data_IF_610513737383
#
_entry.id   IF_610513737383
#
_cell.length_a   1.000
_cell.length_b   1.000
_cell.length_c   1.000
_cell.angle_alpha   90.00
_cell.angle_beta   90.00
_cell.angle_gamma   90.00
#
_symmetry.space_group_name_H-M   'P 1'
#
loop_
_entity.id
_entity.type
_entity.pdbx_description
1 polymer ?
#
# COMPACT_ATOMS: atom_id res chain seq x y z
N UNK A 1 -24.53 -54.56 18.01
CA UNK A 1 -23.16 -54.16 17.64
C UNK A 1 -22.98 -53.04 16.59
N UNK A 2 -22.70 -52.45 17.11
CA UNK A 2 -23.17 -50.41 16.03
C UNK A 2 -21.70 -50.28 16.22
N UNK A 3 -21.45 -50.15 14.71
CA UNK A 3 -20.12 -49.82 14.24
C UNK A 3 -20.29 -48.18 14.09
N UNK A 4 -19.85 -47.08 14.73
CA UNK A 4 -19.66 -45.67 14.65
C UNK A 4 -18.78 -45.66 13.89
N UNK A 5 -18.87 -45.46 12.17
CA UNK A 5 -18.20 -44.88 11.02
C UNK A 5 -18.01 -43.34 11.39
N UNK A 6 -17.10 -43.46 11.93
CA UNK A 6 -15.96 -41.62 12.44
C UNK A 6 -15.48 -41.66 11.01
N UNK A 7 -16.32 -40.58 10.20
CA UNK A 7 -16.08 -39.72 9.08
C UNK A 7 -14.75 -38.69 9.24
N UNK A 8 -13.60 -39.03 9.37
CA UNK A 8 -12.36 -37.99 9.28
C UNK A 8 -12.66 -37.72 7.81
N UNK A 9 -13.00 -35.88 8.10
CA UNK A 9 -12.93 -34.98 7.55
C UNK A 9 -11.33 -34.79 7.27
N UNK A 10 -10.93 -35.05 6.27
CA UNK A 10 -9.58 -34.58 5.92
C UNK A 10 -10.08 -33.46 5.20
N UNK A 11 -9.79 -32.20 5.42
CA UNK A 11 -9.69 -30.95 4.59
C UNK A 11 -8.46 -31.37 3.91
N UNK A 12 -8.02 -31.58 2.76
CA UNK A 12 -7.27 -31.34 1.69
C UNK A 12 -6.62 -29.57 1.97
N UNK A 13 -5.34 -29.81 2.59
CA UNK A 13 -5.01 -28.13 3.19
C UNK A 13 -4.90 -27.73 1.68
N UNK A 14 -5.47 -26.72 0.85
CA UNK A 14 -4.94 -25.94 -0.21
C UNK A 14 -4.00 -25.07 -0.13
N UNK A 15 -3.66 -25.04 -1.62
CA UNK A 15 -2.42 -23.98 -1.31
C UNK A 15 -2.13 -22.86 -0.08
N UNK A 16 -0.97 -22.82 0.67
CA UNK A 16 -1.37 -20.90 1.02
C UNK A 16 -1.72 -20.33 0.85
N UNK A 17 -2.47 -18.80 0.94
CA UNK A 17 -2.47 -18.02 -0.34
C UNK A 17 -1.20 -17.21 0.10
N UNK A 18 -0.68 -17.13 0.80
CA UNK A 18 1.12 -16.54 0.98
C UNK A 18 2.06 -17.33 -0.68
N UNK A 19 3.12 -16.33 -0.57
CA UNK A 19 3.74 -16.64 -1.63
C UNK A 19 5.05 -16.85 -0.60
N UNK A 20 5.73 -17.26 -1.34
CA UNK A 20 7.60 -17.99 -0.46
C UNK A 20 8.72 -16.90 0.00
N UNK A 21 8.46 -15.79 0.00
CA UNK A 21 9.12 -14.57 0.32
C UNK A 21 8.21 -14.30 1.45
N UNK A 22 6.79 -14.14 1.22
CA UNK A 22 5.90 -13.95 2.56
C UNK A 22 6.21 -15.25 3.57
N UNK A 23 5.79 -15.86 3.44
CA UNK A 23 6.44 -17.26 4.32
C UNK A 23 7.58 -17.30 4.98
N UNK A 24 8.79 -17.34 4.18
CA UNK A 24 10.07 -16.86 4.61
C UNK A 24 9.79 -15.79 5.66
N UNK A 25 9.36 -14.20 5.39
CA UNK A 25 9.44 -13.08 6.94
C UNK A 25 7.97 -13.45 7.70
N UNK A 26 7.38 -14.58 7.70
CA UNK A 26 6.32 -15.11 8.30
C UNK A 26 6.91 -16.00 9.75
N UNK A 27 8.02 -16.75 8.97
CA UNK A 27 8.77 -17.59 9.63
C UNK A 27 9.76 -17.13 10.81
N UNK A 28 10.71 -16.27 9.96
CA UNK A 28 11.50 -15.47 10.67
C UNK A 28 11.03 -14.69 11.69
N UNK A 29 9.27 -14.37 11.55
CA UNK A 29 9.18 -13.69 12.95
C UNK A 29 8.70 -14.28 14.13
N UNK A 30 7.92 -15.42 13.51
CA UNK A 30 7.54 -16.89 14.81
C UNK A 30 6.62 -16.92 14.16
N UNK A 31 5.10 -16.84 13.43
CA UNK A 31 4.03 -16.17 13.07
C UNK A 31 3.58 -16.66 12.41
N UNK A 32 4.31 -17.94 11.80
CA UNK A 32 3.66 -18.43 9.91
C UNK A 32 2.20 -19.43 10.66
N UNK A 33 2.37 -19.93 11.19
CA UNK A 33 1.09 -20.69 11.54
C UNK A 33 -0.37 -19.81 11.81
N UNK A 34 -0.19 -18.89 12.61
CA UNK A 34 -0.95 -17.83 12.90
C UNK A 34 -1.23 -17.07 11.35
N UNK A 35 -0.49 -16.45 10.80
CA UNK A 35 -0.58 -16.09 10.08
C UNK A 35 -1.22 -16.74 8.56
N UNK A 36 -0.93 -17.85 8.67
CA UNK A 36 -1.38 -19.28 7.13
C UNK A 36 -3.11 -19.08 7.74
N UNK A 37 -3.45 -19.62 8.93
CA UNK A 37 -4.40 -19.64 9.52
C UNK A 37 -6.01 -18.43 9.10
N UNK A 38 -5.05 -17.44 9.72
CA UNK A 38 -5.93 -15.94 9.24
C UNK A 38 -5.88 -15.84 8.03
N UNK A 39 -4.83 -15.81 6.69
CA UNK A 39 -5.11 -15.66 5.68
C UNK A 39 -6.21 -16.41 4.54
N UNK A 40 -6.17 -17.85 4.96
CA UNK A 40 -7.06 -18.64 4.50
C UNK A 40 -8.61 -18.35 4.70
N UNK A 41 -8.63 -17.91 5.76
CA UNK A 41 -10.10 -16.81 5.91
C UNK A 41 -10.04 -15.67 5.44
N UNK A 42 -9.00 -15.28 5.73
CA UNK A 42 -9.09 -13.58 5.50
C UNK A 42 -8.66 -12.63 4.04
N UNK A 43 -8.11 -13.55 3.25
CA UNK A 43 -8.00 -13.12 1.84
C UNK A 43 -8.65 -14.32 0.84
N UNK A 44 -9.26 -13.52 0.17
CA UNK A 44 -10.76 -13.71 -0.66
C UNK A 44 -10.10 -13.71 -1.94
N UNK A 45 -10.78 -14.45 -2.90
CA UNK A 45 -10.59 -14.35 -4.33
C UNK A 45 -11.62 -13.45 -5.49
N UNK A 46 -12.43 -12.79 -4.29
CA UNK A 46 -13.51 -12.11 -4.57
C UNK A 46 -13.47 -11.15 -3.63
N UNK A 47 -14.35 -9.91 -4.09
CA UNK A 47 -14.77 -8.90 -3.08
C UNK A 47 -16.49 -9.02 -2.35
N UNK A 48 -15.98 -9.40 -0.94
CA UNK A 48 -17.18 -9.15 -0.34
C UNK A 48 -18.34 -7.82 -1.07
N UNK A 49 -19.66 -8.15 -0.51
CA UNK A 49 -20.57 -6.73 -0.84
C UNK A 49 -20.15 -5.73 -0.06
N UNK A 50 -19.31 -6.04 1.43
CA UNK A 50 -18.97 -4.41 2.30
C UNK A 50 -17.64 -4.13 1.81
N UNK A 51 -17.03 -5.14 0.81
CA UNK A 51 -15.69 -4.00 0.20
C UNK A 51 -16.24 -3.69 -0.79
N UNK A 52 -17.07 -4.10 -1.64
CA UNK A 52 -17.93 -3.54 -2.75
C UNK A 52 -18.36 -2.20 -2.21
N UNK A 53 -19.03 -1.96 -1.42
CA UNK A 53 -19.95 -0.97 -0.71
C UNK A 53 -18.85 -0.09 -0.53
N UNK A 54 -17.57 -0.52 0.30
CA UNK A 54 -16.89 0.63 0.86
C UNK A 54 -15.70 1.46 -0.45
N UNK A 55 -15.40 0.80 -1.34
CA UNK A 55 -14.74 1.41 -2.39
C UNK A 55 -15.47 2.18 -2.93
N UNK A 56 -16.89 1.83 -3.22
CA UNK A 56 -17.68 2.87 -3.81
C UNK A 56 -17.65 4.17 -3.51
N UNK A 57 -17.35 4.26 -2.24
CA UNK A 57 -18.33 5.61 -0.98
C UNK A 57 -16.58 6.44 -1.51
N UNK A 58 -15.58 5.75 -1.82
CA UNK A 58 -14.11 6.60 -1.60
C UNK A 58 -14.17 7.43 -2.66
N UNK A 59 -13.67 9.15 -2.57
CA UNK A 59 -13.19 9.83 -2.91
C UNK A 59 -11.54 10.12 -3.56
N UNK A 60 -11.36 9.07 -3.28
CA UNK A 60 -9.62 8.55 -3.74
C UNK A 60 -9.54 6.71 -3.21
N UNK A 61 -8.32 6.79 -4.21
CA UNK A 61 -7.84 5.23 -4.13
C UNK A 61 -6.57 4.93 -4.79
N UNK A 62 -6.01 4.61 -3.85
CA UNK A 62 -4.04 4.34 -4.26
C UNK A 62 -4.16 3.08 -5.07
N UNK A 63 -3.46 3.35 -5.86
CA UNK A 63 -3.21 2.34 -7.07
C UNK A 63 -1.64 2.09 -6.93
N UNK A 64 -2.09 0.73 -7.26
CA UNK A 64 0.01 0.39 -7.63
C UNK A 64 -0.50 -0.47 -8.65
N UNK A 65 1.17 -0.17 -9.28
CA UNK A 65 1.47 -1.39 -10.61
C UNK A 65 3.09 -1.37 -10.65
N UNK A 66 3.48 -1.89 -12.06
CA UNK A 66 4.90 -1.60 -12.40
C UNK A 66 5.05 -1.07 -13.78
N UNK A 67 5.87 -0.48 -13.94
CA UNK A 67 6.27 0.21 -15.02
C UNK A 67 6.78 -0.60 -16.03
N UNK A 68 7.72 -0.46 -17.57
CA UNK A 68 7.86 -1.06 -18.20
C UNK A 68 9.25 -1.32 -18.06
N UNK A 69 9.76 -0.84 -17.18
CA UNK A 69 11.44 -1.72 -16.68
C UNK A 69 10.83 -2.43 -15.26
N UNK A 70 10.07 -2.85 -14.79
CA UNK A 70 9.36 -3.45 -13.83
C UNK A 70 9.39 -2.62 -12.58
N UNK A 71 9.67 -1.48 -12.21
CA UNK A 71 9.53 -0.79 -11.00
C UNK A 71 8.41 -0.64 -10.79
N UNK A 72 8.12 -1.28 -9.49
CA UNK A 72 7.28 -0.94 -8.66
C UNK A 72 6.70 0.28 -8.51
N UNK A 73 5.56 1.06 -8.85
CA UNK A 73 4.80 2.49 -8.33
C UNK A 73 3.70 2.68 -7.53
N UNK A 74 3.26 3.62 -6.67
CA UNK A 74 2.43 3.97 -5.61
C UNK A 74 1.80 5.03 -6.36
N UNK A 75 0.47 5.23 -7.04
CA UNK A 75 -0.15 6.73 -7.11
C UNK A 75 -1.45 6.31 -6.72
N UNK A 76 -2.32 7.63 -6.82
CA UNK A 76 -3.92 7.64 -6.84
C UNK A 76 -4.59 7.82 -8.16
N UNK A 77 -5.56 7.69 -7.53
CA UNK A 77 -6.50 8.18 -8.56
C UNK A 77 -8.05 8.69 -7.35
N UNK A 78 -8.38 9.99 -8.32
CA UNK A 78 -9.42 10.69 -7.44
C UNK A 78 -11.02 10.93 -8.34
N UNK A 79 -11.86 10.77 -7.83
CA UNK A 79 -12.72 11.06 -8.57
C UNK A 79 -14.52 10.78 -7.61
N UNK A 80 -15.67 11.78 -7.98
CA UNK A 80 -16.58 11.91 -7.16
C UNK A 80 -16.96 10.47 -6.70
N UNK A 81 -17.81 10.30 -5.38
CA UNK A 81 -18.12 8.72 -4.79
C UNK A 81 -18.54 8.06 -5.94
N UNK A 82 -18.24 6.67 -6.26
CA UNK A 82 -18.35 5.57 -7.56
C UNK A 82 -17.78 5.63 -8.68
N UNK A 83 -16.25 6.53 -8.89
CA UNK A 83 -15.29 6.33 -9.31
C UNK A 83 -15.26 4.93 -9.22
N UNK A 84 -14.73 4.52 -8.22
CA UNK A 84 -14.24 2.69 -7.79
C UNK A 84 -15.85 2.60 -8.06
N UNK A 85 -16.32 1.25 -8.91
CA UNK A 85 -17.25 0.18 -8.63
C UNK A 85 -16.97 -1.48 -8.96
N UNK A 86 -17.47 -1.58 -8.64
CA UNK A 86 -17.68 -3.00 -8.93
C UNK A 86 -19.09 -3.67 -9.51
N UNK A 87 -18.78 -4.47 -10.60
CA UNK A 87 -20.30 -4.56 -11.10
C UNK A 87 -20.78 -6.06 -10.89
N UNK A 88 -19.50 -6.79 -9.85
CA UNK A 88 -19.96 -8.35 -9.65
C UNK A 88 -18.35 -7.90 -8.58
N UNK A 89 -18.90 -10.02 -7.82
CA UNK A 89 -17.46 -10.20 -6.54
C UNK A 89 -16.46 -10.32 -7.42
N UNK A 90 -15.82 -10.04 -8.68
CA UNK A 90 -14.41 -10.35 -9.35
C UNK A 90 -14.28 -9.42 -10.19
N UNK A 91 -14.98 -8.36 -10.35
CA UNK A 91 -14.50 -7.57 -11.04
C UNK A 91 -14.82 -5.92 -10.64
N UNK A 92 -13.69 -5.13 -10.78
CA UNK A 92 -13.29 -3.88 -10.11
C UNK A 92 -13.00 -2.96 -11.11
N UNK A 93 -14.00 -2.04 -11.63
CA UNK A 93 -14.12 -0.49 -12.26
C UNK A 93 -12.96 0.47 -11.68
N UNK A 94 -12.34 1.14 -11.97
CA UNK A 94 -11.61 2.27 -11.72
C UNK A 94 -11.32 3.31 -12.58
N UNK A 95 -12.67 4.20 -12.26
CA UNK A 95 -12.52 5.31 -13.04
C UNK A 95 -11.52 6.26 -12.76
N UNK A 96 -11.56 7.97 -13.35
CA UNK A 96 -10.56 8.62 -12.98
C UNK A 96 -9.48 8.74 -13.56
N UNK A 97 -8.55 9.77 -14.38
CA UNK A 97 -7.30 9.55 -15.31
C UNK A 97 -6.19 9.50 -14.08
N UNK A 98 -5.22 9.28 -15.13
CA UNK A 98 -4.54 9.46 -13.93
C UNK A 98 -4.03 11.24 -14.14
N UNK A 99 -3.19 11.00 -12.61
CA UNK A 99 -2.96 12.51 -12.22
C UNK A 99 -1.96 13.11 -12.93
N UNK A 100 -1.91 14.27 -12.95
CA UNK A 100 -0.31 14.58 -13.84
C UNK A 100 0.66 14.68 -13.01
N UNK A 101 1.60 13.89 -14.38
CA UNK A 101 3.24 13.96 -13.75
C UNK A 101 2.94 11.99 -13.05
N UNK A 102 1.69 11.38 -12.90
CA UNK A 102 1.45 9.88 -12.71
C UNK A 102 2.51 9.28 -13.32
N UNK A 103 3.78 7.88 -12.27
CA UNK A 103 4.68 7.50 -13.37
C UNK A 103 3.95 6.12 -13.74
N UNK A 104 2.35 5.78 -13.14
CA UNK A 104 1.88 4.73 -14.09
C UNK A 104 0.91 4.77 -14.93
N UNK A 105 1.01 6.86 -15.75
CA UNK A 105 -0.32 6.89 -16.62
C UNK A 105 -0.09 6.19 -18.00
N UNK A 106 1.23 5.59 -18.75
CA UNK A 106 1.36 4.78 -19.50
C UNK A 106 1.49 3.11 -19.33
N UNK A 107 1.35 2.95 -18.17
CA UNK A 107 1.70 1.59 -17.24
C UNK A 107 0.61 0.36 -18.16
N UNK A 108 -0.68 1.07 -17.74
CA UNK A 108 -1.55 0.66 -17.75
C UNK A 108 -1.98 -0.46 -19.35
N UNK A 109 -2.18 -1.79 -19.06
CA UNK A 109 -2.33 -2.55 -20.55
C UNK A 109 -3.02 -3.94 -19.97
N UNK A 110 -3.82 -4.09 -20.59
CA UNK A 110 -4.57 -5.67 -20.16
C UNK A 110 -3.11 -6.66 -19.89
N UNK A 111 -3.50 -7.43 -19.20
CA UNK A 111 -2.39 -8.21 -18.32
C UNK A 111 -1.38 -7.60 -16.88
N UNK A 112 -1.55 -6.34 -17.49
CA UNK A 112 -0.70 -5.61 -16.22
C UNK A 112 -1.25 -6.00 -15.13
N UNK A 113 -0.44 -6.32 -13.79
CA UNK A 113 -0.20 -6.27 -12.69
C UNK A 113 -1.17 -5.14 -11.70
N UNK A 114 -2.14 -5.67 -11.04
CA UNK A 114 -2.71 -4.34 -10.15
C UNK A 114 -2.82 -4.58 -9.01
N UNK A 115 -2.36 -3.63 -7.97
CA UNK A 115 -2.82 -3.51 -6.69
C UNK A 115 -3.85 -2.32 -6.14
N UNK A 116 -4.34 -2.37 -5.28
CA UNK A 116 -5.20 -1.57 -4.70
C UNK A 116 -5.62 -1.54 -3.33
N UNK A 117 -5.86 0.25 -2.71
CA UNK A 117 -5.98 -0.05 -1.15
C UNK A 117 -7.23 1.04 -1.21
N UNK A 118 -8.03 1.20 -0.95
CA UNK A 118 -8.57 1.84 -0.57
C UNK A 118 -8.32 2.05 1.00
N UNK A 119 -9.01 3.50 1.42
CA UNK A 119 -8.56 3.88 2.34
C UNK A 119 -9.47 5.40 2.93
N UNK A 120 -10.18 5.32 3.85
CA UNK A 120 -10.96 6.49 4.16
C UNK A 120 -10.66 6.69 5.36
N UNK A 121 -9.67 7.96 5.75
CA UNK A 121 -8.95 8.31 6.45
C UNK A 121 -9.72 8.27 8.05
N UNK A 122 -11.68 9.07 7.23
CA UNK A 122 -12.02 9.83 9.18
C UNK A 122 -12.34 8.51 10.07
N UNK A 123 -12.67 7.56 9.06
CA UNK A 123 -12.88 6.38 9.84
C UNK A 123 -11.62 5.19 10.52
N UNK A 124 -10.49 5.62 10.09
CA UNK A 124 -9.42 4.73 9.81
C UNK A 124 -9.50 3.14 9.13
N UNK A 125 -10.69 2.99 8.19
CA UNK A 125 -10.99 1.85 7.29
C UNK A 125 -9.97 1.50 6.36
N UNK A 126 -9.62 0.64 6.11
CA UNK A 126 -9.04 0.30 5.06
C UNK A 126 -8.80 -1.33 4.27
N UNK A 127 -9.15 -1.20 3.27
CA UNK A 127 -9.32 -2.89 2.26
C UNK A 127 -8.01 -2.42 1.20
N UNK A 128 -7.90 -4.01 1.29
CA UNK A 128 -6.90 -3.84 -0.16
C UNK A 128 -8.01 -5.10 -1.34
N UNK A 129 -7.85 -4.98 -2.74
CA UNK A 129 -7.50 -5.58 -3.60
C UNK A 129 -7.14 -5.81 -4.31
N UNK A 130 -5.94 -6.72 -4.68
CA UNK A 130 -5.49 -7.10 -6.01
C UNK A 130 -5.79 -8.02 -7.03
N UNK A 131 -5.46 -7.86 -8.29
CA UNK A 131 -5.63 -8.47 -9.58
C UNK A 131 -4.92 -8.20 -10.96
N UNK A 132 -5.16 -8.38 -11.93
CA UNK A 132 -4.91 -8.23 -12.99
C UNK A 132 -6.05 -7.53 -13.94
N UNK A 133 -5.27 -6.13 -14.72
CA UNK A 133 -5.98 -5.23 -15.33
C UNK A 133 -6.32 -6.24 -16.93
N UNK A 134 -7.58 -6.09 -16.96
CA UNK A 134 -8.77 -6.90 -17.29
C UNK A 134 -8.93 -6.07 -19.02
N UNK A 135 -8.85 -5.24 -19.11
CA UNK A 135 -9.33 -4.06 -20.24
C UNK A 135 -9.29 -2.83 -19.34
N UNK A 136 -8.96 -1.45 -20.32
CA UNK A 136 -9.33 -0.29 -20.50
C UNK A 136 -10.31 0.51 -21.28
N UNK A 137 -11.28 1.27 -20.72
CA UNK A 137 -12.11 1.82 -21.44
C UNK A 137 -12.09 3.48 -21.13
N UNK A 138 -11.41 3.89 -22.29
CA UNK A 138 -10.33 5.44 -22.15
C UNK A 138 -9.67 5.58 -20.75
N UNK A 139 -9.91 5.96 -19.34
CA UNK A 139 -9.42 6.20 -18.42
C UNK A 139 -9.78 5.13 -17.12
N UNK A 140 -10.58 4.34 -18.29
CA UNK A 140 -11.53 3.66 -16.97
C UNK A 140 -10.46 1.97 -16.96
N UNK A 141 -10.06 1.58 -15.52
CA UNK A 141 -9.22 0.57 -15.56
C UNK A 141 -10.40 -0.51 -14.70
N UNK A 142 -10.66 -1.59 -16.08
CA UNK A 142 -11.03 -2.68 -15.46
C UNK A 142 -10.40 -4.19 -14.80
N UNK A 143 -10.46 -4.07 -13.96
CA UNK A 143 -9.29 -5.44 -12.83
C UNK A 143 -10.34 -6.43 -12.97
N UNK A 144 -9.91 -7.57 -13.71
CA UNK A 144 -10.02 -9.27 -12.84
C UNK A 144 -9.41 -9.78 -11.83
N UNK A 145 -10.22 -9.11 -10.15
CA UNK A 145 -9.64 -9.44 -8.71
C UNK A 145 -9.04 -10.63 -8.64
N UNK A 146 -8.27 -10.84 -8.08
CA UNK A 146 -7.77 -12.42 -7.59
C UNK A 146 -7.34 -12.19 -5.79
N UNK A 147 -7.38 -11.39 -5.27
CA UNK A 147 -7.30 -11.10 -4.16
C UNK A 147 -8.20 -9.90 -3.17
N UNK A 148 -8.79 -10.44 -2.31
CA UNK A 148 -9.55 -9.16 -1.61
C UNK A 148 -9.46 -9.04 -0.17
N UNK A 149 -9.00 -8.94 0.97
CA UNK A 149 -8.67 -8.81 2.12
C UNK A 149 -9.16 -7.20 3.03
N UNK A 150 -9.57 -7.29 4.00
CA UNK A 150 -9.45 -6.07 4.96
C UNK A 150 -8.14 -6.48 5.73
N UNK A 151 -7.70 -4.94 6.00
CA UNK A 151 -6.44 -4.62 6.78
C UNK A 151 -6.89 -3.95 8.31
N UNK A 152 -5.45 -3.70 9.20
CA UNK A 152 -5.61 -3.00 10.36
C UNK A 152 -6.10 -1.93 10.12
N UNK A 153 -6.94 -1.20 11.26
CA UNK A 153 -6.40 0.18 11.17
C UNK A 153 -5.62 0.71 11.97
N UNK A 154 -4.53 0.05 12.80
CA UNK A 154 -3.73 0.71 13.25
C UNK A 154 -3.00 1.49 12.44
N UNK A 155 -2.57 2.76 12.88
CA UNK A 155 -1.40 3.45 12.52
C UNK A 155 -2.12 4.13 11.23
N UNK A 156 -3.05 4.65 11.50
CA UNK A 156 -3.96 5.53 10.45
C UNK A 156 -4.19 6.61 11.13
N UNK A 157 -3.84 8.02 10.62
CA UNK A 157 -4.11 9.34 11.19
C UNK A 157 -5.60 10.01 10.64
N UNK A 158 -6.23 9.76 11.49
CA UNK A 158 -7.85 10.76 11.15
C UNK A 158 -7.41 12.41 10.38
N UNK A 159 -8.09 11.94 9.32
CA UNK A 159 -8.57 13.26 8.14
C UNK A 159 -9.45 13.25 8.09
N UNK A 160 -10.65 14.55 7.10
CA UNK A 160 -11.41 15.04 6.61
C UNK A 160 -11.14 15.35 5.09
N UNK A 161 -11.34 15.20 4.01
CA UNK A 161 -10.95 15.49 2.85
C UNK A 161 -12.17 16.87 2.28
N UNK A 162 -11.34 17.52 1.77
CA UNK A 162 -12.26 18.85 1.35
C UNK A 162 -11.67 19.26 0.19
N UNK A 163 -12.67 18.93 -1.08
CA UNK A 163 -12.37 19.11 -1.95
C UNK A 163 -12.53 20.36 -2.52
N UNK A 164 -10.90 20.99 -3.39
CA UNK A 164 -10.28 21.81 -3.82
C UNK A 164 -10.35 22.30 -5.33
N UNK A 165 -11.13 23.52 -5.80
CA UNK A 165 -10.71 23.59 -7.13
C UNK A 165 -9.10 23.48 -7.65
N UNK A 166 -9.21 22.83 -8.87
CA UNK A 166 -7.59 22.44 -9.14
C UNK A 166 -7.04 23.40 -9.32
N UNK A 167 -5.85 24.06 -8.31
CA UNK A 167 -5.00 25.12 -9.07
C UNK A 167 -3.86 24.30 -9.50
N UNK A 168 -3.44 24.71 -10.81
CA UNK A 168 -2.49 23.85 -11.61
C UNK A 168 -1.76 25.43 -12.13
N UNK A 169 -0.56 25.18 -10.74
CA UNK A 169 0.37 26.05 -11.34
C UNK A 169 0.78 25.19 -12.55
N UNK A 170 1.82 25.92 -13.46
CA UNK A 170 2.02 25.73 -14.72
C UNK A 170 4.08 24.94 -13.77
N UNK A 171 3.99 24.38 -13.05
CA UNK A 171 5.40 23.99 -12.16
C UNK A 171 5.58 22.91 -13.28
N UNK A 172 6.92 22.56 -13.89
CA UNK A 172 7.31 21.46 -14.34
C UNK A 172 7.17 20.09 -13.86
N UNK A 173 7.67 18.75 -14.10
CA UNK A 173 7.45 18.07 -13.51
C UNK A 173 9.34 17.79 -12.99
N UNK A 174 9.22 17.84 -11.17
CA UNK A 174 10.92 17.44 -11.42
C UNK A 174 11.50 16.21 -11.15
N UNK A 175 12.19 15.87 -11.86
CA UNK A 175 12.65 14.45 -11.88
C UNK A 175 14.26 14.65 -11.21
N UNK A 176 14.32 13.71 -10.69
CA UNK A 176 16.40 13.64 -9.69
C UNK A 176 16.01 12.16 -8.85
N UNK A 177 17.70 12.30 -8.85
CA UNK A 177 17.94 11.01 -8.44
C UNK A 177 18.31 10.64 -7.00
N UNK A 178 18.06 12.20 -6.38
CA UNK A 178 18.11 12.49 -4.65
C UNK A 178 17.11 13.32 -4.54
N UNK A 179 16.68 12.93 -3.14
CA UNK A 179 15.82 14.60 -2.65
C UNK A 179 16.44 15.73 -2.30
N UNK A 180 15.54 16.95 -2.69
CA UNK A 180 16.30 18.02 -2.73
C UNK A 180 16.11 18.74 -0.52
N UNK A 181 16.22 20.13 -0.06
CA UNK A 181 15.68 20.17 0.88
C UNK A 181 14.24 20.33 0.92
N UNK A 182 13.23 20.61 -0.12
CA UNK A 182 12.12 20.25 -0.25
C UNK A 182 11.31 19.07 0.14
N UNK A 183 12.06 18.16 -0.73
CA UNK A 183 11.66 16.75 -0.12
C UNK A 183 11.70 15.62 1.14
N UNK A 184 13.05 16.67 1.81
CA UNK A 184 13.26 16.51 3.05
C UNK A 184 12.48 16.95 3.89
N UNK A 185 11.74 17.82 3.84
CA UNK A 185 10.68 18.92 4.50
C UNK A 185 9.32 17.95 4.49
N UNK A 186 9.29 17.91 3.18
CA UNK A 186 8.48 17.09 3.13
C UNK A 186 7.84 15.38 3.25
N UNK A 187 8.95 14.87 3.46
CA UNK A 187 9.05 13.73 4.39
C UNK A 187 8.96 13.36 5.58
N UNK A 188 9.76 14.72 6.50
CA UNK A 188 10.33 14.53 8.04
C UNK A 188 8.34 15.44 8.16
N UNK A 189 7.50 15.96 7.70
CA UNK A 189 6.44 16.44 8.06
C UNK A 189 5.59 15.03 7.94
N UNK A 190 5.84 14.11 7.23
CA UNK A 190 4.98 13.06 6.47
C UNK A 190 4.75 12.73 7.82
N UNK A 191 3.31 12.14 8.14
CA UNK A 191 2.95 10.58 9.33
C UNK A 191 2.09 10.21 8.61
N UNK A 192 2.06 9.95 7.29
CA UNK A 192 1.76 8.72 5.79
C UNK A 192 2.41 8.77 4.70
N UNK A 193 2.93 7.53 4.49
CA UNK A 193 3.49 6.81 3.31
C UNK A 193 2.40 6.06 2.45
N UNK A 194 2.57 5.86 1.17
CA UNK A 194 1.73 4.41 0.68
C UNK A 194 3.16 3.79 0.28
N UNK A 195 3.20 2.54 0.26
CA UNK A 195 4.63 1.68 -0.41
C UNK A 195 4.27 0.70 -1.46
N UNK A 196 4.16 0.89 -2.99
CA UNK A 196 4.09 -0.23 -3.20
C UNK A 196 5.10 -1.43 -3.65
N UNK A 197 4.99 -2.71 -3.74
CA UNK A 197 5.89 -3.81 -4.25
C UNK A 197 5.37 -4.44 -4.89
N UNK A 198 6.19 -5.93 -5.90
CA UNK A 198 5.53 -6.79 -6.35
C UNK A 198 6.32 -8.29 -6.20
N UNK A 199 5.56 -8.48 -6.34
CA UNK A 199 6.57 -10.59 -6.52
C UNK A 199 5.82 -11.09 -7.60
N UNK A 200 6.49 -10.83 -8.87
CA UNK A 200 6.32 -11.18 -10.64
C UNK A 200 6.27 -12.60 -10.96
N UNK A 201 6.80 -13.56 -9.59
CA UNK A 201 7.05 -14.85 -10.09
C UNK A 201 5.93 -15.46 -10.58
N UNK A 202 5.82 -16.40 -11.46
CA UNK A 202 4.92 -17.10 -12.17
C UNK A 202 4.45 -18.01 -10.92
N UNK A 203 5.38 -18.47 -9.97
CA UNK A 203 4.81 -19.63 -9.05
C UNK A 203 3.81 -19.38 -8.08
N UNK A 204 4.16 -18.06 -7.99
CA UNK A 204 3.49 -17.19 -6.38
C UNK A 204 1.82 -17.28 -6.63
N UNK A 205 1.26 -17.91 -8.04
CA UNK A 205 -0.18 -18.11 -8.08
C UNK A 205 -0.69 -16.85 -7.95
N UNK A 206 -1.80 -17.03 -6.92
CA UNK A 206 -3.04 -16.20 -6.68
C UNK A 206 -2.18 -14.63 -5.66
N UNK A 207 -0.86 -14.80 -5.50
CA UNK A 207 -0.06 -13.79 -4.22
C UNK A 207 1.00 -13.21 -5.49
N UNK A 208 0.70 -13.79 -6.71
CA UNK A 208 1.66 -12.79 -8.03
C UNK A 208 0.34 -11.44 -8.07
N UNK A 209 1.67 -10.82 -7.99
CA UNK A 209 1.00 -9.34 -8.81
C UNK A 209 2.12 -8.03 -7.47
N UNK A 210 0.98 -7.17 -7.69
CA UNK A 210 1.48 -6.07 -6.94
C UNK A 210 0.97 -5.68 -5.54
N UNK A 211 1.63 -5.32 -4.87
CA UNK A 211 0.60 -4.79 -3.30
C UNK A 211 0.87 -3.21 -2.94
N UNK A 212 -0.10 -2.55 -3.02
CA UNK A 212 0.30 -1.53 -2.26
C UNK A 212 -0.09 -1.08 -0.53
N UNK A 213 0.56 -0.88 0.28
CA UNK A 213 0.52 -0.75 1.96
C UNK A 213 0.42 0.89 2.44
N UNK A 214 -0.29 1.01 3.20
CA UNK A 214 -0.58 2.11 3.80
C UNK A 214 0.69 2.13 5.09
N UNK A 215 1.62 3.05 5.04
CA UNK A 215 2.04 3.14 6.68
C UNK A 215 2.16 4.12 7.50
N UNK A 216 1.90 4.36 8.56
CA UNK A 216 2.11 5.33 9.27
C UNK A 216 2.86 5.74 10.47
N UNK A 217 2.70 7.16 11.06
CA UNK A 217 4.16 7.02 12.14
C UNK A 217 3.29 8.79 12.73
N UNK A 218 4.37 9.28 13.54
CA UNK A 218 3.87 10.53 14.01
C UNK A 218 5.14 11.05 13.03
N UNK A 219 4.76 12.60 13.14
CA UNK A 219 6.03 13.36 11.79
C UNK A 219 7.53 12.97 12.53
N UNK A 220 8.43 12.34 11.34
CA UNK A 220 9.65 12.37 11.85
C UNK A 220 9.52 10.98 12.05
N UNK A 221 8.58 10.20 11.79
CA UNK A 221 8.88 8.63 11.93
C UNK A 221 9.20 7.55 10.78
N UNK A 222 9.76 8.75 9.77
CA UNK A 222 10.60 8.53 8.55
C UNK A 222 11.78 8.79 8.77
N UNK A 223 12.74 8.58 8.87
CA UNK A 223 14.16 9.13 8.96
C UNK A 223 14.84 9.26 7.41
N UNK A 224 15.22 10.53 7.05
CA UNK A 224 16.20 10.94 6.47
C UNK A 224 17.51 10.92 6.52
N UNK A 225 18.25 9.31 5.88
CA UNK A 225 19.66 9.47 6.70
C UNK A 225 20.71 10.27 5.60
N UNK A 226 20.49 10.33 4.18
CA UNK A 226 20.89 11.36 3.20
C UNK A 226 19.72 11.41 2.38
N UNK A 227 20.92 12.03 1.11
CA UNK A 227 19.89 12.40 0.41
C UNK A 227 19.25 11.25 -0.37
N UNK A 228 20.07 9.83 -0.53
CA UNK A 228 19.67 8.93 -1.01
C UNK A 228 18.95 7.72 -0.23
N UNK A 229 19.04 7.84 1.20
CA UNK A 229 18.88 7.20 2.11
C UNK A 229 17.58 7.32 2.97
N UNK A 230 16.53 6.59 3.35
CA UNK A 230 15.33 6.47 4.10
C UNK A 230 15.50 5.50 4.76
N UNK A 231 14.90 5.07 6.56
CA UNK A 231 14.70 4.08 7.19
C UNK A 231 13.27 4.56 7.59
N UNK A 232 12.69 3.61 8.24
CA UNK A 232 11.29 3.87 8.33
C UNK A 232 11.14 2.64 9.35
N UNK A 233 10.81 2.49 10.58
CA UNK A 233 10.07 1.31 11.48
C UNK A 233 8.51 0.55 10.54
N UNK A 234 8.94 -0.79 10.74
CA UNK A 234 7.94 -1.80 10.64
C UNK A 234 7.18 -1.95 12.13
N UNK A 235 6.34 -1.65 12.03
CA UNK A 235 5.20 -1.78 13.48
C UNK A 235 4.43 -2.95 13.41
N UNK A 236 4.05 -3.40 14.40
CA UNK A 236 3.22 -4.64 14.38
C UNK A 236 1.86 -4.18 13.99
N UNK A 237 1.43 -5.13 12.45
CA UNK A 237 0.58 -4.87 11.70
C UNK A 237 -0.42 -6.73 12.29
N UNK A 238 -0.88 -6.72 10.53
CA UNK A 238 -1.31 -7.65 10.58
C UNK A 238 -1.03 -9.42 10.30
N UNK A 239 0.50 -8.98 10.05
CA UNK A 239 1.16 -10.48 10.02
C UNK A 239 1.53 -11.07 9.08
N UNK A 240 0.38 -10.35 7.98
CA UNK A 240 0.26 -11.39 6.40
C UNK A 240 2.16 -10.84 5.55
N UNK A 241 2.61 -9.54 6.33
CA UNK A 241 4.10 -9.13 5.54
C UNK A 241 4.38 -9.37 4.12
N UNK A 242 2.56 -9.09 3.35
CA UNK A 242 3.03 -8.97 2.06
C UNK A 242 4.21 -7.86 0.83
N UNK A 243 3.96 -6.59 1.98
CA UNK A 243 5.54 -5.47 1.51
C UNK A 243 6.74 -6.58 1.64
N UNK A 244 7.01 -7.19 3.16
CA UNK A 244 8.60 -7.03 3.50
C UNK A 244 8.51 -8.29 2.30
N UNK A 245 7.32 -9.35 2.24
CA UNK A 245 7.40 -11.13 1.48
C UNK A 245 7.97 -10.33 0.02
N UNK A 246 6.99 -9.56 -0.47
CA UNK A 246 7.84 -9.04 -1.84
C UNK A 246 9.39 -8.98 -1.78
N UNK A 247 9.64 -7.96 -0.87
CA UNK A 247 11.09 -7.20 -0.98
C UNK A 247 12.37 -8.58 -0.67
N UNK A 248 11.64 -9.62 0.00
CA UNK A 248 12.82 -10.40 -0.22
C UNK A 248 12.36 -11.56 -1.13
N UNK A 249 11.63 -11.15 -2.49
CA UNK A 249 11.78 -11.59 -3.85
C UNK A 249 12.20 -10.66 -4.56
N UNK A 250 11.85 -9.27 -4.56
CA UNK A 250 11.79 -8.66 -5.67
C UNK A 250 12.24 -7.20 -4.76
N UNK A 251 13.42 -6.31 -4.38
CA UNK A 251 13.49 -5.51 -3.24
C UNK A 251 13.10 -4.08 -4.19
N UNK A 252 12.72 -4.17 -5.16
CA UNK A 252 12.51 -2.84 -5.54
C UNK A 252 11.10 -2.16 -5.02
N UNK A 253 11.05 -1.04 -4.63
CA UNK A 253 9.87 -0.32 -4.09
C UNK A 253 9.40 0.82 -4.89
N UNK A 254 7.97 0.99 -4.34
CA UNK A 254 7.83 2.71 -4.86
C UNK A 254 7.01 3.23 -3.55
N UNK A 255 7.70 4.48 -3.60
CA UNK A 255 6.95 5.23 -2.34
C UNK A 255 6.10 6.33 -2.50
N UNK A 256 5.09 6.65 -2.38
CA UNK A 256 4.16 8.08 -2.45
C UNK A 256 4.16 8.74 -1.05
N UNK A 257 4.80 9.70 -0.95
CA UNK A 257 4.31 10.46 0.08
C UNK A 257 3.02 12.01 -0.63
N UNK A 258 1.95 11.93 0.34
CA UNK A 258 1.49 12.79 0.15
C UNK A 258 1.31 13.80 1.19
N UNK A 259 1.48 15.31 0.93
CA UNK A 259 1.12 16.86 0.74
C UNK A 259 -0.36 17.03 1.65
N UNK A 260 -0.91 16.51 2.49
CA UNK A 260 -1.96 16.69 2.61
C UNK A 260 -2.71 18.39 3.24
N UNK A 261 -1.70 18.97 3.20
CA UNK A 261 -2.05 20.75 3.66
C UNK A 261 -1.89 20.71 2.09
N UNK A 262 -1.15 20.79 1.15
CA UNK A 262 -0.84 21.38 -0.27
C UNK A 262 -1.00 20.84 -1.14
N UNK A 263 -1.40 19.23 -1.00
CA UNK A 263 -1.85 18.72 -2.15
C UNK A 263 -0.53 18.13 -3.20
N UNK A 264 0.13 18.27 -2.83
CA UNK A 264 1.78 18.08 -3.92
C UNK A 264 1.97 16.48 -3.02
N UNK A 265 2.59 15.69 -4.35
CA UNK A 265 2.86 14.29 -4.29
C UNK A 265 4.29 13.92 -4.76
N UNK A 266 4.76 13.49 -3.67
CA UNK A 266 6.27 12.83 -3.86
C UNK A 266 6.44 11.19 -4.30
N UNK A 267 6.45 11.00 -5.22
CA UNK A 267 7.06 9.54 -5.74
C UNK A 267 8.79 9.15 -5.53
N UNK A 268 8.99 8.01 -5.36
CA UNK A 268 9.88 7.99 -5.26
C UNK A 268 10.32 6.14 -5.26
N UNK A 269 11.01 6.18 -6.48
CA UNK A 269 11.55 4.66 -6.82
C UNK A 269 13.23 4.75 -6.07
N UNK A 270 12.61 2.98 -5.28
CA UNK A 270 14.30 3.13 -4.19
C UNK A 270 14.18 1.45 -4.61
N UNK A 271 15.09 0.44 -4.02
CA UNK A 271 15.50 -0.73 -3.80
C UNK A 271 15.46 -0.79 -1.75
N UNK A 272 14.04 -2.10 -1.27
CA UNK A 272 14.33 -1.74 0.09
C UNK A 272 15.37 -2.95 0.57
N UNK A 273 16.02 -3.03 1.67
CA UNK A 273 16.36 -3.65 2.49
C UNK A 273 15.91 -3.80 4.09
N UNK A 274 15.40 -5.39 4.50
CA UNK A 274 14.92 -5.51 5.61
C UNK A 274 16.03 -5.87 6.74
N UNK A 275 16.13 -4.74 7.79
CA UNK A 275 16.70 -4.85 9.11
C UNK A 275 16.42 -5.33 10.29
N UNK A 276 16.75 -6.02 10.15
CA UNK A 276 15.68 -7.09 11.62
C UNK A 276 16.39 -6.67 13.03
N UNK A 277 17.66 -6.53 13.06
CA UNK A 277 17.96 -6.10 15.02
C UNK A 277 19.47 -5.15 14.19
N UNK A 278 19.93 -4.96 15.43
CA UNK A 278 21.11 -3.94 15.55
C UNK A 278 21.14 -2.77 15.82
N UNK A 279 21.55 -1.64 16.38
CA UNK A 279 21.68 -0.72 16.93
C UNK A 279 20.63 0.63 16.65
N UNK A 280 20.42 0.37 15.31
CA UNK A 280 19.29 1.50 15.01
C UNK A 280 17.95 1.38 15.19
N UNK A 281 18.01 0.00 15.44
CA UNK A 281 15.91 0.00 15.93
C UNK A 281 16.06 0.23 17.14
N UNK A 282 17.00 0.46 18.09
CA UNK A 282 16.47 1.06 19.25
C UNK A 282 16.24 2.67 18.76
N UNK A 283 15.85 3.18 17.99
CA UNK A 283 15.87 4.66 17.89
C UNK A 283 14.62 4.60 17.24
N UNK A 284 13.79 3.32 17.11
CA UNK A 284 12.40 4.02 16.60
C UNK A 284 11.65 2.92 17.80
N UNK A 285 11.24 3.42 18.64
CA UNK A 285 10.42 2.96 19.72
C UNK A 285 9.03 2.00 18.97
N UNK A 286 8.61 0.83 19.61
CA UNK A 286 8.18 0.01 19.23
C UNK A 286 7.95 -1.09 17.73
N UNK A 287 9.22 -0.47 17.29
CA UNK A 287 9.49 -1.12 15.85
C UNK A 287 9.79 -2.88 15.86
N UNK A 288 9.30 -3.47 15.54
CA UNK A 288 9.44 -4.72 15.57
C UNK A 288 11.20 -5.20 13.95
N UNK A 289 11.21 -4.33 13.31
CA UNK A 289 12.16 -4.14 12.36
C UNK A 289 12.20 -3.09 11.57
N UNK A 290 13.24 -2.51 10.90
CA UNK A 290 13.02 -1.38 10.23
C UNK A 290 13.33 -1.93 8.55
N UNK A 291 12.89 -0.75 7.67
CA UNK A 291 13.17 -1.01 6.26
C UNK A 291 14.09 0.51 6.17
N UNK A 292 15.30 -0.24 5.14
CA UNK A 292 15.57 1.03 4.99
C UNK A 292 15.70 1.08 3.36
N UNK A 293 15.24 1.92 2.48
CA UNK A 293 15.17 2.37 1.07
C UNK A 293 16.25 3.04 0.68
N UNK A 294 16.74 2.74 -0.16
CA UNK A 294 17.99 3.30 -1.11
C UNK A 294 17.39 3.83 -2.52
N UNK A 295 17.65 5.17 -2.50
CA UNK A 295 16.42 6.16 -3.60
C UNK A 295 17.28 6.11 -4.98
N UNK A 296 16.69 5.56 -6.09
CA UNK A 296 16.71 5.37 -7.42
C UNK A 296 16.66 6.86 -8.25
N UNK A 297 15.21 7.19 -7.64
CA UNK A 297 14.63 8.42 -8.90
C UNK A 297 13.30 9.33 -7.78
N UNK A 298 13.58 10.46 -7.97
CA UNK A 298 12.55 10.94 -7.14
C UNK A 298 11.66 11.97 -8.42
N UNK A 299 10.12 12.10 -8.06
CA UNK A 299 10.00 12.59 -8.60
C UNK A 299 8.81 13.54 -7.72
N UNK A 300 8.79 15.01 -7.91
CA UNK A 300 7.80 15.94 -7.20
C UNK A 300 6.69 16.37 -8.21
N UNK A 301 5.25 16.29 -7.72
CA UNK A 301 4.02 16.70 -8.55
C UNK A 301 3.59 17.83 -7.25
N UNK A 302 3.65 19.50 -7.51
CA UNK A 302 3.20 20.32 -6.68
C UNK A 302 1.77 20.45 -7.14
N UNK A 303 0.69 20.59 -5.64
CA UNK A 303 -0.57 20.43 -6.12
C UNK A 303 -1.28 19.64 -7.13
N UNK A 304 -0.74 18.81 -7.17
CA UNK A 304 -1.68 17.21 -8.23
C UNK A 304 -3.09 16.92 -7.39
N UNK A 305 -3.46 17.23 -6.05
CA UNK A 305 -4.67 16.74 -5.24
C UNK A 305 -5.51 17.75 -5.49
N UNK A 306 -7.18 17.42 -6.62
CA UNK A 306 -8.23 17.76 -6.02
C UNK A 306 -8.74 18.03 -4.65
N UNK A 307 -8.02 17.90 -3.67
CA UNK A 307 -8.61 17.74 -2.19
C UNK A 307 -7.20 18.13 -1.33
N UNK A 308 -7.82 18.68 -0.35
CA UNK A 308 -6.63 19.17 0.96
C UNK A 308 -7.58 18.66 2.26
N UNK A 309 -6.62 18.30 3.06
CA UNK A 309 -7.22 17.21 4.12
C UNK A 309 -7.37 18.24 5.64
N UNK A 310 -8.31 18.36 6.35
CA UNK A 310 -8.40 18.56 7.96
C UNK A 310 -6.75 18.31 8.54
N UNK A 311 -6.15 18.87 9.56
CA UNK A 311 -5.35 18.97 10.42
C UNK A 311 -5.52 16.56 11.33
N UNK A 312 -4.42 16.65 11.83
CA UNK A 312 -4.33 14.90 11.36
C UNK A 312 -5.17 15.01 12.98
N UNK A 313 -5.66 14.13 13.17
CA UNK A 313 -5.87 13.20 14.94
C UNK A 313 -4.89 12.24 14.51
N UNK A 314 -4.29 12.14 15.74
CA UNK A 314 -3.27 11.08 15.35
C UNK A 314 -3.79 9.34 15.75
N UNK A 315 -3.69 8.14 15.06
CA UNK A 315 -3.96 6.77 15.82
C UNK A 315 -3.51 6.85 17.10
N UNK A 316 -4.35 6.25 18.74
CA UNK A 316 -4.76 5.93 19.68
C UNK A 316 -3.29 5.19 20.01
N UNK A 317 -2.46 4.29 19.09
CA UNK A 317 -1.31 3.76 19.35
C UNK A 317 -0.14 4.74 19.34
N UNK A 318 -0.10 5.77 18.93
CA UNK A 318 0.80 7.50 19.83
C UNK A 318 -0.10 8.29 20.55
N UNK A 319 -0.90 8.01 20.50
CA UNK A 319 -1.59 9.21 22.22
C UNK A 319 -0.94 8.70 23.46
N UNK A 320 -0.35 7.04 23.22
CA UNK A 320 0.35 6.60 25.08
C UNK A 320 1.88 7.36 24.56
N UNK A 321 2.78 7.64 23.92
CA UNK A 321 4.08 7.81 23.82
C UNK A 321 4.01 9.05 24.45
N UNK A 322 3.35 10.07 23.96
CA UNK A 322 3.36 11.95 24.91
C UNK A 322 2.91 11.55 26.11
N UNK A 323 2.49 10.39 27.10
CA UNK A 323 1.77 11.06 28.45
C UNK A 323 2.65 10.52 29.47
N UNK A 324 4.33 10.07 28.85
CA UNK A 324 5.22 9.40 29.50
C UNK A 324 5.94 10.35 29.55
N UNK A 325 6.18 11.98 29.50
CA UNK A 325 7.05 13.16 29.40
C UNK A 325 6.60 14.03 30.43
#
# INVERSE_FOLDING_TARGET
MNQSTTIERGKAAGASPFHAGELAVQRRAGVAEHADAAGRIGIRGFMPEQHRAFFAQLPWFIVGGVDADGQPWATLRAGEPGFVASPDPVTLRVAGGALRDDPLADAWRPGAPFGGLGIELPTRRRNRVNGTVAGLDGAVLSVAVTQSFGNCPKYIQRRTPEPVAPAWPAVPLRRASALDEADRMLIARADTFFVASANLDPDAHRARGVDVSHRGGLPGFVRVDDARTLTVPDYNGNRYFNTLGNFVSNPRAGLLFVDFERGDLLYVAASAEIVWDGPDLAAFEGAQRLVRFRLSEVRRSEAALPFRWSAAEYAPQFARAGAAG
#
